data_IF_997771938683
#
_entry.id   IF_997771938683
#
_cell.length_a   1.000
_cell.length_b   1.000
_cell.length_c   1.000
_cell.angle_alpha   90.00
_cell.angle_beta   90.00
_cell.angle_gamma   90.00
#
_symmetry.space_group_name_H-M   'P 1'
#
loop_
_entity.id
_entity.type
_entity.pdbx_description
1 polymer ?
#
# COMPACT_ATOMS: atom_id res chain seq x y z
N UNK A 1 10.54 5.46 10.67
CA UNK A 1 8.72 5.42 10.78
C UNK A 1 7.98 6.58 9.83
N UNK A 2 8.33 6.59 8.85
CA UNK A 2 8.28 7.05 7.57
C UNK A 2 6.83 7.13 6.57
N UNK A 3 7.04 5.71 6.12
CA UNK A 3 6.58 5.68 5.21
C UNK A 3 4.65 4.44 5.58
N UNK A 4 5.26 3.80 6.00
CA UNK A 4 4.17 3.16 6.43
C UNK A 4 3.00 4.39 7.64
N UNK A 5 3.55 5.09 7.98
CA UNK A 5 2.47 5.61 8.41
C UNK A 5 1.98 7.06 7.36
N UNK A 6 2.79 7.20 6.19
CA UNK A 6 2.57 7.59 5.56
C UNK A 6 1.35 7.04 4.72
N UNK A 7 1.52 6.23 4.25
CA UNK A 7 0.55 5.16 3.28
C UNK A 7 -0.42 4.88 4.39
N UNK A 8 -0.09 4.82 5.27
CA UNK A 8 -1.42 4.73 5.84
C UNK A 8 -2.46 5.74 6.38
N UNK A 9 -1.50 7.15 6.78
CA UNK A 9 -2.66 8.98 6.03
C UNK A 9 -3.01 8.96 4.84
N UNK A 10 -2.05 8.45 3.89
CA UNK A 10 -2.52 8.75 2.37
C UNK A 10 -4.10 7.75 2.39
N UNK A 11 -4.06 6.65 2.65
CA UNK A 11 -4.89 5.50 2.67
C UNK A 11 -6.13 6.15 3.52
N UNK A 12 -6.49 6.32 4.59
CA UNK A 12 -7.61 6.77 5.55
C UNK A 12 -7.89 8.85 5.63
N UNK A 13 -7.08 9.41 4.63
CA UNK A 13 -7.38 11.05 4.36
C UNK A 13 -8.62 10.89 3.61
N UNK A 14 -8.34 10.19 2.57
CA UNK A 14 -8.98 9.68 1.40
C UNK A 14 -10.31 8.93 1.15
N UNK A 15 -10.49 8.95 2.78
CA UNK A 15 -12.04 8.10 2.89
C UNK A 15 -13.16 8.47 3.68
N UNK A 16 -12.77 10.31 4.04
CA UNK A 16 -13.63 10.76 4.70
C UNK A 16 -15.05 11.80 4.29
N UNK A 17 -14.47 12.22 3.13
CA UNK A 17 -15.31 12.88 2.47
C UNK A 17 -16.49 12.04 1.59
N UNK A 18 -17.67 12.84 1.86
CA UNK A 18 -18.78 12.08 1.64
C UNK A 18 -19.78 12.78 0.25
N UNK A 19 -18.98 13.93 -0.17
CA UNK A 19 -19.16 14.54 -1.30
C UNK A 19 -18.75 13.94 -2.90
N UNK A 20 -17.62 13.02 -2.18
CA UNK A 20 -16.68 12.39 -3.17
C UNK A 20 -17.66 11.98 -4.39
N UNK A 21 -17.66 11.79 -5.67
CA UNK A 21 -18.48 10.59 -6.88
C UNK A 21 -17.50 9.48 -6.47
N UNK A 22 -19.22 8.51 -6.18
CA UNK A 22 -19.03 7.32 -5.95
C UNK A 22 -17.93 6.83 -6.45
N UNK A 23 -17.58 7.08 -7.99
CA UNK A 23 -16.61 6.04 -8.56
C UNK A 23 -15.23 6.28 -8.20
N UNK A 24 -15.05 7.75 -7.35
CA UNK A 24 -13.28 7.98 -7.03
C UNK A 24 -13.46 7.41 -5.90
N UNK A 25 -14.56 7.51 -4.69
CA UNK A 25 -14.65 6.96 -3.54
C UNK A 25 -13.86 5.28 -3.88
N UNK A 26 -15.39 4.48 -4.76
CA UNK A 26 -15.06 2.90 -5.09
C UNK A 26 -13.25 2.91 -5.13
N UNK A 27 -13.06 3.89 -6.39
CA UNK A 27 -11.02 3.89 -6.56
C UNK A 27 -9.85 3.98 -4.78
N UNK A 28 -10.59 4.69 -4.43
CA UNK A 28 -9.89 4.93 -3.29
C UNK A 28 -10.53 3.66 -2.01
N UNK A 29 -11.00 3.38 -2.31
CA UNK A 29 -11.83 1.94 -1.11
C UNK A 29 -10.48 0.55 -1.94
N UNK A 30 -10.54 0.60 -3.23
CA UNK A 30 -9.96 -0.76 -3.27
C UNK A 30 -8.33 -0.11 -3.27
N UNK A 31 -7.76 1.02 -3.29
CA UNK A 31 -6.54 1.14 -3.26
C UNK A 31 -6.38 1.12 -1.84
N UNK A 32 -6.69 2.02 -1.10
CA UNK A 32 -6.76 1.65 0.41
C UNK A 32 -6.59 0.02 0.98
N UNK A 33 -7.70 -0.77 0.18
CA UNK A 33 -7.43 -2.18 0.78
C UNK A 33 -6.84 -3.02 -0.14
N UNK A 34 -6.48 -2.87 -1.00
CA UNK A 34 -5.04 -3.31 -1.66
C UNK A 34 -3.37 -3.19 -0.91
N UNK A 35 -3.47 -1.84 -0.40
CA UNK A 35 -2.24 -1.34 0.70
C UNK A 35 -2.31 -1.71 2.20
N UNK A 36 -3.83 -2.00 2.67
CA UNK A 36 -4.02 -2.89 4.12
C UNK A 36 -3.38 -4.67 4.02
N UNK A 37 -3.90 -4.80 3.14
CA UNK A 37 -3.84 -6.49 3.15
C UNK A 37 -2.11 -6.27 3.41
N UNK A 38 -1.31 -5.71 2.38
CA UNK A 38 0.19 -6.13 2.71
C UNK A 38 0.42 -5.69 3.75
N UNK A 39 0.23 -4.68 4.92
CA UNK A 39 0.54 -4.30 5.50
C UNK A 39 -0.16 -5.32 6.63
N UNK A 40 -1.09 -5.79 6.46
CA UNK A 40 -1.87 -6.43 8.14
C UNK A 40 -0.61 -7.48 7.41
N UNK A 41 -0.62 -8.56 6.01
CA UNK A 41 0.22 -9.85 6.65
C UNK A 41 1.48 -9.28 6.71
N UNK A 42 2.01 -8.51 6.23
CA UNK A 42 3.32 -8.25 7.48
C UNK A 42 3.82 -7.66 8.74
N UNK A 43 2.09 -7.21 9.38
CA UNK A 43 2.02 -7.31 10.84
C UNK A 43 2.05 -8.58 11.55
N UNK A 44 1.37 -9.79 10.25
CA UNK A 44 1.41 -10.94 11.33
C UNK A 44 2.50 -11.96 11.30
N UNK A 45 3.33 -10.98 10.35
CA UNK A 45 4.89 -11.98 9.97
C UNK A 45 5.20 -12.46 9.04
N UNK A 46 3.81 -12.65 8.13
CA UNK A 46 3.83 -13.44 7.13
C UNK A 46 4.58 -12.33 5.93
N UNK A 47 5.42 -13.28 5.44
CA UNK A 47 6.32 -13.55 4.23
C UNK A 47 5.52 -13.03 2.60
N UNK A 48 5.18 -11.75 2.67
CA UNK A 48 4.87 -11.18 1.01
C UNK A 48 6.14 -11.01 0.01
N UNK A 49 6.20 -11.87 -1.12
CA UNK A 49 6.81 -11.92 -1.76
C UNK A 49 6.51 -10.80 -3.43
N UNK A 50 7.78 -10.64 -4.30
CA UNK A 50 6.80 -9.69 -5.60
C UNK A 50 5.99 -10.95 -6.14
N UNK A 51 6.26 -11.64 -6.49
CA UNK A 51 5.22 -13.29 -6.84
C UNK A 51 3.61 -13.06 -6.34
N UNK A 52 3.67 -12.91 -4.80
CA UNK A 52 2.27 -12.85 -4.17
C UNK A 52 1.48 -11.29 -4.78
N UNK A 53 2.69 -10.21 -5.05
CA UNK A 53 1.79 -8.95 -5.16
C UNK A 53 1.29 -9.39 -6.68
N UNK A 54 2.89 -9.87 -8.02
CA UNK A 54 2.36 -10.20 -9.14
C UNK A 54 0.83 -11.30 -9.48
N UNK A 55 0.70 -11.94 -8.46
CA UNK A 55 -0.75 -12.79 -8.32
C UNK A 55 -1.89 -12.32 -8.26
N UNK A 56 -1.43 -11.54 -6.92
CA UNK A 56 -2.66 -10.57 -7.18
C UNK A 56 -2.98 -9.56 -8.05
N UNK A 57 -2.51 -8.70 -8.81
CA UNK A 57 -2.22 -8.13 -9.84
C UNK A 57 -2.86 -8.99 -10.92
N UNK A 58 -2.51 -9.84 -11.19
CA UNK A 58 -3.28 -10.68 -12.34
C UNK A 58 -4.91 -10.86 -11.95
N UNK A 59 -4.84 -11.48 -10.85
CA UNK A 59 -6.43 -11.62 -10.18
C UNK A 59 -7.28 -10.19 -10.12
N UNK A 60 -6.56 -9.15 -9.75
CA UNK A 60 -7.33 -7.80 -10.13
C UNK A 60 -7.63 -7.42 -11.27
N UNK A 61 -6.79 -7.46 -12.13
CA UNK A 61 -6.83 -7.19 -13.50
C UNK A 61 -8.11 -8.47 -14.16
N UNK A 62 -8.32 -9.70 -14.03
CA UNK A 62 -8.94 -10.54 -14.66
C UNK A 62 -10.48 -10.60 -13.55
N UNK A 63 -10.40 -9.87 -12.68
CA UNK A 63 -11.93 -9.30 -11.92
C UNK A 63 -11.95 -7.79 -12.45
N UNK A 64 -11.38 -7.10 -13.11
CA UNK A 64 -11.49 -6.18 -13.72
C UNK A 64 -12.20 -6.47 -15.00
N UNK A 65 -11.56 -7.13 -15.16
CA UNK A 65 -12.29 -7.56 -16.86
C UNK A 65 -13.91 -7.98 -17.15
N UNK A 66 -13.99 -9.01 -15.84
CA UNK A 66 -15.63 -9.33 -15.42
C UNK A 66 -16.10 -8.12 -14.86
N UNK A 67 -16.02 -7.40 -14.40
CA UNK A 67 -16.69 -6.43 -13.68
C UNK A 67 -17.90 -5.90 -14.29
N UNK A 68 -19.13 -6.32 -14.03
CA UNK A 68 -20.19 -5.86 -14.93
C UNK A 68 -20.98 -4.42 -14.61
N UNK A 69 -20.40 -3.89 -13.11
CA UNK A 69 -21.02 -2.06 -12.47
C UNK A 69 -19.93 -1.53 -12.51
N UNK A 70 -20.03 -0.30 -13.02
CA UNK A 70 -18.97 0.35 -13.16
C UNK A 70 -18.67 0.88 -11.95
N UNK A 71 -18.82 1.00 -10.94
CA UNK A 71 -18.32 1.35 -9.54
C UNK A 71 -17.28 -0.28 -9.17
N UNK A 72 -17.33 -0.95 -9.78
CA UNK A 72 -16.38 -2.73 -9.34
C UNK A 72 -15.28 -2.02 -10.05
N UNK A 73 -15.68 -1.53 -11.74
CA UNK A 73 -14.03 -1.19 -12.43
C UNK A 73 -13.55 -0.58 -11.34
N UNK A 74 -14.12 1.02 -11.55
CA UNK A 74 -13.07 1.66 -10.33
C UNK A 74 -12.44 1.23 -9.20
N UNK A 75 -13.31 0.42 -8.07
CA UNK A 75 -12.48 -0.21 -7.37
C UNK A 75 -11.56 -1.23 -7.73
N UNK A 76 -11.40 -2.13 -8.64
CA UNK A 76 -10.96 -3.01 -9.11
C UNK A 76 -9.45 -1.92 -9.56
N UNK A 77 -9.29 -0.96 -10.10
CA UNK A 77 -8.42 0.13 -11.06
C UNK A 77 -7.80 0.85 -9.99
N UNK A 78 -9.01 1.05 -8.99
CA UNK A 78 -7.61 1.58 -7.74
C UNK A 78 -6.70 0.38 -6.74
N UNK A 79 -6.95 -0.77 -7.11
CA UNK A 79 -6.47 -1.84 -6.11
C UNK A 79 -5.65 -1.89 -6.92
N UNK A 80 -5.61 -2.09 -8.77
CA UNK A 80 -4.24 -2.13 -9.20
C UNK A 80 -3.34 -1.05 -9.24
N UNK A 81 -3.49 -0.40 -9.08
CA UNK A 81 -2.98 0.75 -9.17
C UNK A 81 -2.11 0.82 -7.70
N UNK A 82 -2.66 0.77 -6.62
CA UNK A 82 -1.67 0.71 -5.74
C UNK A 82 -0.85 -0.57 -5.69
N UNK A 83 -1.42 -2.07 -6.25
CA UNK A 83 -0.59 -2.73 -6.11
C UNK A 83 0.65 -3.11 -7.37
N UNK A 84 0.62 -2.05 -8.78
CA UNK A 84 1.45 -1.34 -9.18
C UNK A 84 2.29 -0.76 -8.73
N UNK A 85 2.14 -0.01 -7.91
CA UNK A 85 2.95 0.54 -6.56
C UNK A 85 4.18 0.20 -6.07
N UNK A 86 3.38 -0.93 -5.20
CA UNK A 86 3.68 -1.75 -4.51
C UNK A 86 4.76 -2.48 -5.28
N UNK A 87 4.60 -3.31 -6.23
CA UNK A 87 5.16 -3.97 -7.04
C UNK A 87 6.43 -3.26 -7.31
N UNK A 88 6.54 -1.64 -7.64
CA UNK A 88 7.77 -1.13 -8.04
C UNK A 88 8.42 -0.27 -6.91
N UNK A 89 7.76 -0.35 -5.59
CA UNK A 89 9.13 -0.53 -4.26
C UNK A 89 9.27 -1.62 -4.25
N UNK A 90 9.04 -2.69 -4.17
CA UNK A 90 9.62 -4.07 -3.88
C UNK A 90 10.75 -4.21 -4.91
N UNK A 91 10.72 -3.93 -6.04
CA UNK A 91 11.83 -3.98 -7.03
C UNK A 91 13.07 -2.93 -6.76
N UNK A 92 13.21 -2.24 -6.35
CA UNK A 92 13.80 -1.37 -5.61
C UNK A 92 14.80 -1.70 -4.45
N UNK A 93 14.48 -2.98 -4.08
CA UNK A 93 14.93 -3.40 -2.67
C UNK A 93 14.24 -4.47 -1.78
N UNK A 94 14.33 -5.40 -1.97
CA UNK A 94 13.78 -6.48 -0.48
C UNK A 94 13.54 -5.77 0.98
N UNK A 95 12.43 -5.89 0.61
CA UNK A 95 11.83 -4.80 2.60
C UNK A 95 11.66 -6.39 3.01
N UNK A 96 12.64 -6.97 3.74
CA UNK A 96 13.06 -7.78 5.00
C UNK A 96 12.69 -7.51 6.05
N UNK A 97 11.40 -7.73 6.50
CA UNK A 97 10.78 -7.59 7.98
C UNK A 97 11.69 -7.50 9.00
N UNK A 98 12.07 -8.74 8.97
CA UNK A 98 13.50 -8.45 9.75
C UNK A 98 14.36 -7.97 10.02
N UNK A 99 15.22 -7.58 8.60
CA UNK A 99 15.88 -6.20 8.47
C UNK A 99 15.43 -5.48 9.38
N UNK A 100 14.41 -5.29 8.85
CA UNK A 100 13.27 -3.87 9.21
C UNK A 100 13.55 -3.47 10.62
N UNK A 101 13.11 -4.53 11.46
CA UNK A 101 12.81 -4.80 12.81
C UNK A 101 14.03 -4.71 13.67
N UNK A 102 15.07 -5.51 13.15
CA UNK A 102 16.21 -5.37 13.53
C UNK A 102 17.02 -4.20 14.21
N UNK A 103 17.17 -3.21 13.48
CA UNK A 103 17.81 -1.78 13.73
C UNK A 103 17.21 -0.47 14.71
N UNK A 104 17.34 -1.09 16.00
CA UNK A 104 16.74 0.40 17.09
C UNK A 104 17.92 1.04 17.09
N UNK A 105 17.81 2.13 17.06
CA UNK A 105 18.71 3.82 17.15
C UNK A 105 19.73 3.91 15.87
N UNK A 106 19.86 4.95 15.36
CA UNK A 106 20.86 5.96 15.39
C UNK A 106 20.12 6.70 14.62
N UNK A 107 20.23 8.10 14.83
CA UNK A 107 20.88 9.01 15.80
C UNK A 107 19.82 10.36 16.04
N UNK A 108 19.94 10.58 17.79
CA UNK A 108 19.77 12.03 18.26
C UNK A 108 20.76 12.65 17.46
N UNK A 109 19.83 13.71 16.83
CA UNK A 109 21.08 14.82 16.49
C UNK A 109 21.32 15.46 18.20
N UNK A 110 22.98 14.96 18.15
CA UNK A 110 23.94 16.21 19.26
C UNK A 110 24.29 17.37 18.04
N UNK A 111 24.00 18.35 18.19
CA UNK A 111 24.37 19.53 17.48
C UNK A 111 25.67 19.49 17.27
N UNK A 112 27.05 19.04 16.41
CA UNK A 112 28.35 19.04 16.91
C UNK A 112 28.46 21.02 16.43
N UNK A 113 28.40 21.58 17.65
CA UNK A 113 29.12 23.19 17.04
C UNK A 113 28.69 24.25 18.34
N UNK A 114 28.80 24.22 19.20
CA UNK A 114 29.05 25.93 20.21
C UNK A 114 30.16 25.22 21.14
N UNK A 115 31.33 25.59 21.02
CA UNK A 115 32.49 26.42 21.51
C UNK A 115 31.90 27.58 21.90
#
# INVERSE_FOLDING_TARGET
>A
MSDVLALREAATARAKDRTIDPNVFAYHTGSAYAARKVLYALAVGEIITESDLQSTLTKLTTDLEKAREHQHQWYYSGGIAMTTYLLQQWSVGTVDAEAACSQPALAMRVPAGAQ
#
